data_IF_183480422486
#
_entry.id   IF_183480422486
#
_cell.length_a   1.000
_cell.length_b   1.000
_cell.length_c   1.000
_cell.angle_alpha   90.00
_cell.angle_beta   90.00
_cell.angle_gamma   90.00
#
_symmetry.space_group_name_H-M   'P 1'
#
loop_
_entity.id
_entity.type
_entity.pdbx_description
1 polymer ?
#
# COMPACT_ATOMS: atom_id res chain seq x y z
N UNK A 1 7.33 -11.49 -22.84
CA UNK A 1 7.23 -11.03 -24.07
C UNK A 1 6.25 -11.30 -25.00
N UNK A 2 5.35 -10.51 -25.60
CA UNK A 2 4.15 -10.29 -26.93
C UNK A 2 5.11 -11.76 -27.50
N UNK A 3 4.64 -12.32 -27.92
CA UNK A 3 5.21 -13.75 -28.94
C UNK A 3 4.94 -12.71 -30.42
N UNK A 4 6.20 -12.57 -31.47
CA UNK A 4 6.05 -11.98 -32.75
C UNK A 4 4.97 -12.53 -33.48
N UNK A 5 3.74 -13.62 -33.20
CA UNK A 5 2.71 -13.94 -33.94
C UNK A 5 1.58 -13.36 -33.70
N UNK A 6 1.57 -12.12 -32.44
CA UNK A 6 0.49 -11.26 -31.73
C UNK A 6 1.00 -10.27 -32.79
N UNK A 7 1.83 -9.48 -32.95
CA UNK A 7 2.22 -8.58 -34.07
C UNK A 7 1.89 -9.08 -35.21
N UNK A 8 2.14 -9.88 -35.66
CA UNK A 8 1.75 -10.63 -37.18
C UNK A 8 0.21 -10.56 -37.38
N UNK A 9 -0.42 -11.09 -36.20
CA UNK A 9 -1.58 -11.36 -36.55
C UNK A 9 -2.29 -9.77 -36.29
N UNK A 10 -2.23 -8.69 -35.83
CA UNK A 10 -2.41 -7.10 -35.69
C UNK A 10 -2.49 -6.80 -36.90
N UNK A 11 -1.39 -6.79 -37.70
CA UNK A 11 -1.20 -6.59 -38.69
C UNK A 11 -1.50 -7.64 -39.92
N UNK A 12 -1.94 -8.38 -39.98
CA UNK A 12 -2.86 -8.74 -40.71
C UNK A 12 -4.52 -8.57 -40.81
N UNK A 13 -5.14 -8.20 -39.76
CA UNK A 13 -6.44 -7.64 -39.22
C UNK A 13 -6.44 -5.89 -39.91
N UNK A 14 -5.74 -5.30 -40.20
CA UNK A 14 -5.51 -4.05 -40.38
C UNK A 14 -5.34 -3.85 -42.01
N UNK A 15 -5.89 -3.35 -42.86
CA UNK A 15 -5.73 -2.97 -44.40
C UNK A 15 -4.14 -1.80 -43.82
N UNK A 16 -3.70 -1.89 -45.22
CA UNK A 16 -2.46 -0.74 -45.40
C UNK A 16 -2.33 0.28 -44.94
N UNK A 17 -4.01 0.63 -45.65
CA UNK A 17 -4.41 2.10 -44.99
C UNK A 17 -4.76 2.22 -43.91
N UNK A 18 -5.34 1.88 -43.27
CA UNK A 18 -5.61 1.73 -42.08
C UNK A 18 -4.06 1.99 -41.15
N UNK A 19 -3.49 1.42 -41.30
CA UNK A 19 -2.04 1.15 -40.70
C UNK A 19 -1.47 2.49 -41.00
N UNK A 20 -1.50 2.63 -42.07
CA UNK A 20 -0.77 4.33 -42.67
C UNK A 20 -1.42 5.59 -41.88
N UNK A 21 -2.66 5.57 -42.12
CA UNK A 21 -3.45 6.36 -41.13
C UNK A 21 -3.68 6.71 -39.67
N UNK A 22 -3.10 5.57 -39.51
CA UNK A 22 -2.67 5.50 -37.67
C UNK A 22 -1.10 6.01 -37.46
N UNK A 23 -0.16 6.21 -38.21
CA UNK A 23 1.32 6.28 -38.46
C UNK A 23 1.05 8.02 -38.98
N UNK A 24 0.51 8.31 -39.83
CA UNK A 24 0.96 9.66 -40.21
C UNK A 24 0.26 11.07 -39.96
N UNK A 25 -0.35 10.27 -38.53
CA UNK A 25 -0.96 11.54 -37.90
C UNK A 25 -0.51 11.61 -36.59
N UNK A 26 1.00 11.99 -36.80
CA UNK A 26 1.63 11.84 -35.13
C UNK A 26 2.29 13.85 -35.31
N UNK A 27 0.62 14.25 -35.16
CA UNK A 27 0.68 15.59 -34.26
C UNK A 27 0.06 14.71 -32.83
N UNK A 28 0.77 15.37 -32.06
CA UNK A 28 1.07 14.76 -30.69
C UNK A 28 -0.82 15.47 -30.34
N UNK A 29 -1.94 14.86 -30.42
CA UNK A 29 -3.15 15.53 -30.40
C UNK A 29 -3.06 14.66 -28.83
N UNK A 30 -3.06 15.49 -27.68
CA UNK A 30 -3.41 15.24 -26.41
C UNK A 30 -5.20 15.66 -26.85
N UNK A 31 -5.55 14.62 -26.28
CA UNK A 31 -7.01 14.23 -26.19
C UNK A 31 -7.49 14.28 -25.02
N UNK A 32 -7.60 15.19 -24.04
CA UNK A 32 -7.95 15.19 -23.08
C UNK A 32 -8.96 13.64 -23.02
N UNK A 33 -8.18 12.48 -22.53
CA UNK A 33 -8.83 11.63 -21.97
C UNK A 33 -9.82 11.59 -20.52
N UNK A 34 -10.67 13.09 -20.50
CA UNK A 34 -11.51 12.47 -19.40
C UNK A 34 -12.63 12.02 -20.00
N UNK A 35 -12.22 10.76 -19.77
CA UNK A 35 -13.45 9.57 -20.01
C UNK A 35 -14.02 9.52 -19.06
N UNK A 36 -15.22 9.77 -19.38
CA UNK A 36 -16.01 9.60 -18.43
C UNK A 36 -16.46 8.35 -17.56
N UNK A 37 -15.54 8.23 -16.70
CA UNK A 37 -15.99 7.02 -16.20
C UNK A 37 -17.49 6.59 -15.56
N UNK A 38 -17.73 5.55 -16.46
CA UNK A 38 -18.78 5.16 -16.65
C UNK A 38 -19.08 4.74 -14.77
N UNK A 39 -19.69 5.55 -13.61
CA UNK A 39 -19.91 5.17 -12.63
C UNK A 39 -20.04 3.74 -12.74
N UNK A 40 -19.14 2.92 -11.62
CA UNK A 40 -18.31 1.69 -11.19
C UNK A 40 -20.32 1.50 -10.69
N UNK A 41 -20.75 0.13 -11.03
CA UNK A 41 -21.88 -0.93 -9.69
C UNK A 41 -20.59 -1.44 -9.22
N UNK A 42 -21.05 -0.56 -7.68
CA UNK A 42 -20.16 -1.14 -6.54
C UNK A 42 -21.50 -2.46 -6.26
N UNK A 43 -20.82 -3.45 -5.41
CA UNK A 43 -21.68 -4.42 -4.95
C UNK A 43 -22.66 -3.57 -3.88
N UNK A 44 -23.79 -4.27 -3.97
CA UNK A 44 -25.04 -3.89 -2.53
C UNK A 44 -24.21 -3.83 -1.32
N UNK A 45 -24.48 -2.26 -0.73
CA UNK A 45 -23.74 -2.36 0.47
C UNK A 45 -22.50 -1.13 0.54
N UNK A 46 -22.10 -0.84 -0.66
CA UNK A 46 -20.63 -0.09 -0.97
C UNK A 46 -21.54 1.34 -1.73
N UNK A 47 -20.63 2.12 -1.28
CA UNK A 47 -21.20 3.66 -1.85
C UNK A 47 -20.16 3.97 -2.98
N UNK A 48 -18.89 4.13 -2.20
CA UNK A 48 -17.40 4.15 -3.30
C UNK A 48 -16.12 3.46 -2.92
N UNK A 49 -14.99 3.58 -3.38
CA UNK A 49 -14.40 2.81 -3.78
C UNK A 49 -12.74 3.61 -3.21
N UNK A 50 -12.21 3.45 -1.92
CA UNK A 50 -11.24 4.65 -1.82
C UNK A 50 -9.66 3.97 -1.62
N UNK A 51 -8.76 4.50 -2.66
CA UNK A 51 -7.82 4.29 -3.01
C UNK A 51 -6.63 4.04 -2.03
N UNK A 52 -5.83 3.36 -1.19
CA UNK A 52 -4.97 3.42 0.09
C UNK A 52 -3.75 3.24 -0.93
N UNK A 53 -3.73 3.30 -1.80
CA UNK A 53 -1.93 3.15 -2.70
C UNK A 53 -1.64 4.54 -2.70
N UNK A 54 -0.21 4.50 -2.53
CA UNK A 54 0.55 5.72 -3.13
C UNK A 54 1.15 5.18 -4.49
N UNK A 55 1.65 6.20 -5.68
CA UNK A 55 2.02 6.01 -7.04
C UNK A 55 3.34 5.85 -6.49
N UNK A 56 3.54 4.78 -7.53
CA UNK A 56 5.09 4.09 -6.96
C UNK A 56 6.09 4.83 -8.13
N UNK A 57 6.92 5.51 -7.84
CA UNK A 57 7.72 6.68 -8.24
C UNK A 57 8.77 6.17 -7.90
N UNK A 58 10.26 6.93 -8.86
CA UNK A 58 11.46 7.16 -8.16
C UNK A 58 11.76 8.00 -7.51
N UNK A 59 10.77 9.05 -7.38
CA UNK A 59 10.70 10.16 -6.38
C UNK A 59 9.87 9.69 -5.06
N UNK A 60 9.56 8.81 -5.00
CA UNK A 60 8.76 8.11 -3.90
C UNK A 60 9.71 8.30 -2.47
N UNK A 61 9.89 8.24 -1.23
CA UNK A 61 10.60 8.05 -0.66
C UNK A 61 11.05 6.61 -0.14
N UNK A 62 11.97 5.71 0.35
CA UNK A 62 12.52 4.62 0.38
C UNK A 62 12.93 4.09 2.10
N UNK A 63 12.49 3.28 2.53
CA UNK A 63 13.37 2.95 3.61
C UNK A 63 15.03 3.12 3.27
N UNK A 64 15.39 3.61 4.56
CA UNK A 64 17.20 3.83 4.32
C UNK A 64 18.29 3.00 4.02
N UNK A 65 18.56 2.80 3.41
CA UNK A 65 19.43 1.69 2.42
C UNK A 65 18.93 0.84 1.47
N UNK A 66 17.44 1.45 1.34
CA UNK A 66 16.75 0.50 -0.15
C UNK A 66 17.32 1.49 -1.29
N UNK A 67 17.28 0.67 -2.33
CA UNK A 67 17.14 1.54 -3.49
C UNK A 67 16.18 2.16 -3.96
N UNK A 68 16.06 3.44 -4.96
CA UNK A 68 14.99 3.72 -5.38
C UNK A 68 14.65 3.35 -6.40
N UNK A 69 13.31 3.53 -6.52
CA UNK A 69 12.49 2.96 -7.40
C UNK A 69 12.88 3.12 -9.33
N UNK A 70 13.82 1.75 -9.83
CA UNK A 70 14.09 2.37 -11.25
C UNK A 70 13.11 1.68 -12.25
N UNK A 71 12.60 2.66 -13.22
CA UNK A 71 12.21 2.34 -14.01
C UNK A 71 12.83 2.89 -15.54
N UNK A 72 13.21 1.78 -16.30
CA UNK A 72 13.44 1.71 -17.74
C UNK A 72 12.88 1.49 -18.57
N UNK A 73 12.57 2.23 -19.71
CA UNK A 73 11.84 1.70 -21.08
C UNK A 73 12.58 0.86 -21.72
N UNK A 74 11.96 -0.24 -21.98
CA UNK A 74 12.52 -1.66 -22.76
C UNK A 74 12.03 -1.42 -24.15
N UNK A 75 10.67 -0.67 -24.41
CA UNK A 75 9.94 -0.59 -25.72
C UNK A 75 9.23 0.11 -25.69
N UNK A 76 8.90 0.63 -27.07
CA UNK A 76 8.02 2.14 -27.23
C UNK A 76 7.25 1.75 -27.97
N UNK A 77 5.80 2.36 -27.46
CA UNK A 77 5.04 2.49 -29.15
C UNK A 77 5.41 2.69 -30.18
N UNK A 78 6.43 3.60 -30.33
CA UNK A 78 6.40 4.41 -31.94
C UNK A 78 7.73 3.35 -32.57
N UNK A 79 8.58 2.62 -31.70
CA UNK A 79 9.45 1.91 -32.26
C UNK A 79 9.23 0.27 -32.34
N UNK A 80 8.45 -0.19 -31.68
CA UNK A 80 8.21 -1.63 -31.45
C UNK A 80 6.58 -2.11 -31.49
N UNK A 81 5.90 -1.25 -31.61
CA UNK A 81 3.94 -0.82 -31.57
C UNK A 81 4.01 -1.53 -30.51
N UNK A 82 4.40 -1.63 -29.31
CA UNK A 82 4.02 -1.55 -27.99
C UNK A 82 4.76 -0.90 -27.09
N UNK A 83 4.80 -0.67 -25.87
CA UNK A 83 5.50 -0.15 -24.74
C UNK A 83 5.53 -0.85 -23.50
N UNK A 84 6.55 -1.14 -22.93
CA UNK A 84 6.86 -1.96 -21.96
C UNK A 84 8.00 -1.34 -20.89
N UNK A 85 8.45 -1.43 -19.72
CA UNK A 85 9.03 -0.83 -18.66
C UNK A 85 9.57 -2.58 -17.89
N UNK A 86 11.22 -2.14 -17.65
CA UNK A 86 11.82 -2.69 -16.57
C UNK A 86 11.12 -1.89 -15.31
N UNK A 87 11.06 -2.54 -14.32
CA UNK A 87 11.06 -1.60 -12.77
C UNK A 87 11.94 -2.33 -12.50
N UNK A 88 12.46 -1.90 -11.06
CA UNK A 88 13.68 -1.96 -10.32
C UNK A 88 13.03 -1.78 -8.93
N UNK A 89 13.01 -2.35 -7.43
CA UNK A 89 12.94 -1.96 -6.18
C UNK A 89 12.98 -3.25 -5.35
N UNK A 90 13.43 -2.68 -3.81
CA UNK A 90 12.98 -4.14 -2.98
C UNK A 90 11.65 -3.65 -2.61
N UNK A 91 11.68 -5.11 -2.06
CA UNK A 91 10.71 -5.66 -2.16
C UNK A 91 9.23 -4.83 -0.92
N UNK A 92 10.03 -3.71 0.14
CA UNK A 92 9.58 -3.39 1.15
C UNK A 92 9.26 -2.23 0.50
N UNK A 93 8.59 -1.56 -0.40
CA UNK A 93 9.09 -0.10 -1.66
C UNK A 93 7.81 0.36 -1.49
N UNK A 94 7.16 1.74 -1.27
CA UNK A 94 5.86 2.07 -0.95
C UNK A 94 4.37 1.63 -0.08
N UNK A 95 3.45 1.40 -0.90
CA UNK A 95 2.60 1.01 -0.26
C UNK A 95 2.42 -0.54 -0.51
N UNK A 96 2.96 -1.01 0.81
CA UNK A 96 3.60 -2.58 0.43
C UNK A 96 3.11 -3.30 1.70
N UNK A 97 3.08 -4.86 1.60
CA UNK A 97 2.56 -5.83 2.07
C UNK A 97 4.02 -6.64 2.93
N UNK A 98 4.01 -6.62 4.12
CA UNK A 98 5.23 -7.22 5.20
C UNK A 98 4.38 -8.60 5.55
N UNK A 99 5.12 -9.74 4.91
CA UNK A 99 4.55 -11.23 5.28
C UNK A 99 5.50 -11.50 6.48
N UNK A 100 5.15 -12.36 6.72
CA UNK A 100 5.05 -13.29 8.64
C UNK A 100 6.91 -13.22 8.47
N UNK A 101 7.09 -13.89 7.55
CA UNK A 101 8.46 -14.14 7.03
C UNK A 101 9.56 -12.90 6.75
N UNK A 102 9.40 -11.70 7.18
CA UNK A 102 9.85 -11.08 6.86
C UNK A 102 10.85 -10.52 8.17
N UNK A 103 9.82 -11.30 9.75
CA UNK A 103 10.69 -10.84 10.79
C UNK A 103 11.17 -12.22 11.26
N UNK A 104 10.21 -13.42 10.80
CA UNK A 104 10.52 -14.52 11.57
C UNK A 104 10.51 -15.67 10.42
N UNK A 105 11.63 -15.72 10.52
CA UNK A 105 12.35 -17.04 10.30
C UNK A 105 11.19 -18.30 9.59
N UNK A 106 11.18 -18.57 8.13
CA UNK A 106 10.21 -20.02 8.26
C UNK A 106 8.98 -19.49 8.46
N UNK A 107 8.83 -18.10 8.60
CA UNK A 107 7.16 -18.20 8.71
C UNK A 107 6.60 -18.28 7.54
N UNK A 108 5.08 -17.61 7.31
CA UNK A 108 4.28 -17.38 6.02
C UNK A 108 5.16 -16.27 5.37
N UNK A 109 5.83 -16.65 4.27
CA UNK A 109 6.06 -15.94 3.02
C UNK A 109 4.44 -15.21 2.44
N UNK A 110 4.77 -13.91 1.39
CA UNK A 110 3.49 -12.94 0.94
C UNK A 110 2.89 -13.85 0.17
N UNK A 111 3.18 -14.76 -1.00
CA UNK A 111 2.41 -15.52 -1.75
C UNK A 111 1.97 -16.60 -1.12
N UNK A 112 2.27 -17.01 0.11
CA UNK A 112 1.23 -17.69 0.58
C UNK A 112 -0.11 -17.57 2.28
N UNK A 113 0.33 -15.87 2.34
CA UNK A 113 -0.80 -15.15 2.82
C UNK A 113 -2.39 -15.89 2.46
N UNK A 114 -3.37 -16.32 3.60
CA UNK A 114 -4.75 -16.84 3.15
C UNK A 114 -4.91 -15.40 2.37
N UNK A 115 -5.89 -16.31 1.45
CA UNK A 115 -6.93 -15.44 0.48
C UNK A 115 -7.71 -14.20 1.16
N UNK A 116 -8.49 -15.47 2.21
CA UNK A 116 -9.98 -14.73 3.13
C UNK A 116 -9.29 -14.26 4.00
N UNK A 117 -7.77 -13.74 4.19
CA UNK A 117 -7.05 -12.19 5.10
C UNK A 117 -7.05 -11.10 4.63
N UNK A 118 -7.13 -10.97 3.28
CA UNK A 118 -7.00 -9.94 2.50
C UNK A 118 -7.87 -9.15 1.58
N UNK A 119 -9.14 -9.44 2.86
CA UNK A 119 -10.40 -9.39 2.41
C UNK A 119 -11.27 -8.97 4.07
N UNK A 120 -10.83 -7.82 4.53
CA UNK A 120 -11.50 -7.95 5.87
C UNK A 120 -12.32 -6.53 6.30
N UNK A 121 -12.97 -6.69 7.20
CA UNK A 121 -13.77 -5.59 8.10
C UNK A 121 -12.69 -4.75 8.26
N UNK A 122 -12.54 -2.97 7.66
CA UNK A 122 -11.52 -2.41 8.46
C UNK A 122 -11.62 -1.44 9.38
N UNK A 123 -11.09 -1.43 10.43
CA UNK A 123 -11.02 -0.14 11.47
C UNK A 123 -9.77 0.72 11.45
N UNK A 124 -10.06 1.91 11.57
CA UNK A 124 -9.36 3.24 11.33
C UNK A 124 -9.45 3.54 12.52
N UNK A 125 -8.01 3.76 13.46
CA UNK A 125 -7.76 4.51 14.63
C UNK A 125 -7.16 5.57 14.28
N UNK A 126 -7.69 6.70 14.41
CA UNK A 126 -6.89 8.04 14.28
C UNK A 126 -5.77 8.54 15.76
N UNK A 127 -4.94 9.09 15.09
CA UNK A 127 -3.86 9.47 16.28
C UNK A 127 -3.51 11.13 15.52
N UNK A 128 -4.04 11.46 14.07
CA UNK A 128 -3.35 12.44 13.49
C UNK A 128 -3.39 13.74 14.09
N UNK A 129 -3.77 14.38 15.00
CA UNK A 129 -3.76 16.00 15.86
C UNK A 129 -2.65 15.24 16.58
N UNK A 130 -2.61 14.23 17.82
CA UNK A 130 -1.32 13.91 18.13
C UNK A 130 -0.19 13.98 17.43
N UNK A 131 -0.63 13.38 16.61
CA UNK A 131 1.06 13.17 15.81
C UNK A 131 1.37 14.39 14.99
N UNK A 132 0.55 15.55 14.70
CA UNK A 132 0.72 16.71 14.68
C UNK A 132 1.38 17.51 15.19
N UNK A 133 1.23 17.18 16.30
CA UNK A 133 1.69 17.96 17.68
C UNK A 133 3.25 17.14 18.46
N UNK A 134 3.40 15.98 17.83
CA UNK A 134 4.39 15.36 18.92
C UNK A 134 4.75 13.93 17.83
N UNK A 135 6.09 13.73 16.72
CA UNK A 135 6.18 12.72 15.88
C UNK A 135 6.16 11.88 16.31
N UNK A 136 6.63 11.39 17.09
CA UNK A 136 6.79 9.85 18.38
C UNK A 136 5.64 9.38 18.66
N UNK A 137 4.46 10.23 18.32
CA UNK A 137 3.20 9.40 18.87
C UNK A 137 2.87 8.19 18.11
N UNK A 138 2.32 7.26 19.38
CA UNK A 138 2.10 5.57 19.16
C UNK A 138 0.34 5.63 19.65
N UNK A 139 0.09 4.53 18.52
CA UNK A 139 -1.34 4.18 18.75
C UNK A 139 -1.20 3.03 20.19
N UNK A 140 -1.64 3.55 20.96
CA UNK A 140 -1.77 3.12 22.58
C UNK A 140 -2.93 1.61 22.64
N UNK A 141 -3.05 1.35 23.49
CA UNK A 141 -4.43 0.36 23.30
C UNK A 141 -5.22 0.74 24.62
N UNK A 142 -5.32 2.31 25.24
CA UNK A 142 -6.38 2.97 25.29
C UNK A 142 -7.00 3.39 23.74
N UNK A 143 -6.23 3.66 23.00
CA UNK A 143 -6.41 4.28 21.67
C UNK A 143 -7.38 3.44 21.22
N UNK A 144 -7.89 2.31 21.01
CA UNK A 144 -8.12 1.04 20.51
C UNK A 144 -9.10 0.84 21.31
N UNK A 145 -9.02 0.62 22.75
CA UNK A 145 -10.36 0.71 23.89
C UNK A 145 -11.20 2.09 23.66
N UNK A 146 -11.09 2.90 23.38
CA UNK A 146 -11.32 4.14 23.09
C UNK A 146 -12.63 3.95 21.59
N UNK A 147 -11.63 3.59 20.66
CA UNK A 147 -12.22 3.25 19.27
C UNK A 147 -13.59 2.22 19.75
N UNK A 148 -13.42 0.88 20.41
CA UNK A 148 -14.73 0.00 20.66
C UNK A 148 -15.18 0.72 21.63
N UNK A 149 -15.02 1.79 22.32
CA UNK A 149 -16.20 2.61 23.14
C UNK A 149 -17.70 3.18 22.52
N UNK A 150 -16.95 3.54 21.18
CA UNK A 150 -17.66 4.62 20.33
C UNK A 150 -17.99 3.64 19.19
N UNK A 151 -17.60 2.56 18.56
CA UNK A 151 -17.83 1.63 17.66
C UNK A 151 -18.13 0.70 17.74
N UNK A 152 -18.03 -0.23 19.14
CA UNK A 152 -18.29 -1.98 19.53
C UNK A 152 -16.78 -2.23 18.80
N UNK A 153 -16.97 -3.52 19.55
CA UNK A 153 -15.39 -4.55 19.25
C UNK A 153 -14.97 -4.50 18.37
N UNK A 154 -13.45 -4.64 17.99
CA UNK A 154 -12.72 -4.82 16.91
C UNK A 154 -13.50 -6.47 16.48
N UNK A 155 -13.95 -6.35 15.42
CA UNK A 155 -13.79 -7.91 15.05
C UNK A 155 -12.87 -8.80 14.71
N UNK A 156 -12.95 -9.75 15.26
CA UNK A 156 -11.98 -10.97 15.09
C UNK A 156 -11.94 -11.25 13.38
N UNK A 157 -10.85 -10.94 12.90
CA UNK A 157 -10.49 -10.93 11.64
C UNK A 157 -10.24 -9.67 10.74
N UNK A 158 -10.81 -8.56 11.38
CA UNK A 158 -10.09 -7.47 10.80
C UNK A 158 -9.07 -7.07 10.77
N UNK A 159 -9.06 -6.28 9.55
CA UNK A 159 -7.66 -5.20 9.15
C UNK A 159 -7.60 -4.19 10.57
N UNK A 160 -6.54 -3.28 10.84
CA UNK A 160 -6.68 -2.38 11.86
C UNK A 160 -5.78 -1.34 11.36
N UNK A 161 -6.19 -0.02 10.77
CA UNK A 161 -5.07 1.00 9.97
C UNK A 161 -5.20 2.10 11.12
N UNK A 162 -4.25 2.55 11.31
CA UNK A 162 -3.52 3.58 11.58
C UNK A 162 -3.64 4.75 10.72
N UNK A 163 -4.17 5.76 11.26
CA UNK A 163 -4.42 7.40 10.70
C UNK A 163 -3.68 8.24 11.23
N UNK A 164 -2.21 8.45 10.67
CA UNK A 164 -1.76 9.51 11.44
C UNK A 164 -1.12 11.09 10.71
N UNK A 165 -1.87 11.01 9.35
CA UNK A 165 -1.83 12.04 8.74
C UNK A 165 -0.57 11.80 8.08
N UNK A 166 0.43 11.30 8.13
CA UNK A 166 2.06 11.16 7.81
C UNK A 166 1.89 11.02 6.09
N UNK A 167 1.01 10.48 5.54
CA UNK A 167 1.14 10.64 4.19
C UNK A 167 0.91 11.80 3.72
N UNK A 168 0.98 12.87 4.23
CA UNK A 168 0.41 13.92 3.75
C UNK A 168 1.95 14.58 3.39
N UNK A 169 3.32 14.01 4.04
CA UNK A 169 4.25 14.31 3.82
C UNK A 169 5.34 13.98 2.61
N UNK A 170 4.87 12.29 2.02
CA UNK A 170 5.41 11.32 1.23
C UNK A 170 5.85 12.58 0.04
N UNK A 171 5.11 13.46 -0.16
CA UNK A 171 5.93 14.32 -1.67
C UNK A 171 7.37 15.24 -0.85
N UNK A 172 7.51 15.52 0.11
CA UNK A 172 8.96 15.89 0.69
C UNK A 172 9.72 15.12 1.77
N UNK A 173 10.50 14.51 1.06
CA UNK A 173 11.46 13.22 1.82
C UNK A 173 11.99 13.78 3.37
N UNK A 174 12.59 15.34 3.44
CA UNK A 174 12.64 15.44 4.61
C UNK A 174 11.20 15.52 5.64
N UNK A 175 10.37 16.26 5.37
CA UNK A 175 9.09 16.37 6.44
C UNK A 175 8.83 14.77 6.77
N UNK A 176 8.59 13.58 5.38
CA UNK A 176 8.52 12.48 5.37
C UNK A 176 9.45 12.12 6.79
N UNK A 177 10.37 11.84 6.54
CA UNK A 177 12.16 11.04 7.25
C UNK A 177 11.74 11.98 8.81
N UNK A 178 11.73 13.36 8.31
CA UNK A 178 11.77 13.89 9.65
C UNK A 178 13.02 13.70 10.35
N UNK A 179 13.96 13.97 10.21
CA UNK A 179 15.21 13.37 11.14
C UNK A 179 15.49 14.56 11.70
N UNK A 180 15.97 14.41 13.14
CA UNK A 180 16.61 15.45 13.92
C UNK A 180 18.23 15.59 13.89
N UNK A 181 18.66 16.45 13.97
CA UNK A 181 20.14 16.85 14.70
C UNK A 181 21.27 15.51 14.29
N UNK A 182 20.75 14.50 15.22
CA UNK A 182 21.57 13.31 14.94
C UNK A 182 21.38 12.03 13.99
N UNK A 183 20.19 12.44 12.95
CA UNK A 183 20.06 11.99 11.70
C UNK A 183 18.89 10.65 12.59
N UNK A 184 18.00 10.93 13.58
CA UNK A 184 16.88 9.89 13.79
C UNK A 184 16.28 10.39 13.30
N UNK A 185 15.10 9.34 12.47
CA UNK A 185 14.13 9.62 11.97
C UNK A 185 13.03 9.73 12.98
N UNK A 186 11.53 10.49 13.00
CA UNK A 186 10.82 10.77 14.17
C UNK A 186 9.28 10.26 12.87
N UNK A 187 8.63 9.20 13.46
CA UNK A 187 7.27 8.65 12.58
C UNK A 187 6.77 8.24 13.50
N UNK A 188 4.92 8.66 13.56
CA UNK A 188 4.38 7.17 14.53
C UNK A 188 4.10 6.00 13.98
N UNK A 189 3.94 4.94 14.99
CA UNK A 189 3.84 3.66 15.14
C UNK A 189 2.89 2.90 16.30
N UNK A 190 3.06 1.80 15.92
CA UNK A 190 2.28 1.36 16.76
C UNK A 190 2.87 0.79 18.37
N UNK A 191 2.34 1.20 19.44
CA UNK A 191 2.72 0.28 20.82
C UNK A 191 2.84 -0.97 21.19
N UNK A 192 3.91 -1.42 21.68
CA UNK A 192 3.89 -3.22 21.79
C UNK A 192 2.19 -3.23 22.56
N UNK A 193 1.89 -2.44 23.56
CA UNK A 193 0.70 -2.79 24.27
C UNK A 193 -0.26 -3.27 22.95
N UNK A 194 -0.57 -2.09 21.87
CA UNK A 194 -1.66 -1.94 21.05
C UNK A 194 -1.60 -3.75 20.22
N UNK A 195 -0.11 -3.23 19.75
CA UNK A 195 0.29 -5.00 18.85
C UNK A 195 -0.51 -6.09 19.49
N UNK A 196 0.09 -6.31 20.58
CA UNK A 196 -0.02 -7.57 21.87
C UNK A 196 -1.67 -7.71 22.05
N UNK A 197 -2.56 -6.40 22.23
CA UNK A 197 -4.41 -6.64 22.56
C UNK A 197 -4.73 -7.42 20.87
N UNK A 198 -3.90 -6.80 19.86
CA UNK A 198 -4.20 -6.77 18.81
C UNK A 198 -4.32 -8.51 18.03
N UNK A 199 -2.90 -9.39 18.47
CA UNK A 199 -3.25 -10.31 18.04
C UNK A 199 -3.66 -11.38 18.84
N UNK A 200 -3.56 -11.14 20.81
CA UNK A 200 -3.65 -12.09 21.44
C UNK A 200 -5.40 -12.25 21.67
N UNK A 201 -6.12 -10.49 22.04
CA UNK A 201 -7.59 -10.54 21.90
C UNK A 201 -8.25 -9.78 21.08
N UNK A 202 -7.59 -9.44 19.98
CA UNK A 202 -8.59 -9.42 18.96
C UNK A 202 -8.89 -10.00 17.58
N UNK A 203 -7.68 -11.02 17.76
CA UNK A 203 -7.53 -11.88 16.38
C UNK A 203 -7.25 -11.45 14.98
N UNK A 204 -6.84 -10.03 14.89
CA UNK A 204 -7.17 -9.20 13.27
C UNK A 204 -6.18 -10.35 12.63
N UNK A 205 -6.22 -9.75 11.23
CA UNK A 205 -5.81 -10.14 9.90
C UNK A 205 -4.78 -9.82 9.77
N UNK A 206 -4.63 -8.50 9.78
CA UNK A 206 -3.25 -7.47 9.70
C UNK A 206 -3.23 -6.49 9.96
N UNK A 207 -2.60 -5.58 10.45
CA UNK A 207 -2.60 -4.03 11.05
C UNK A 207 -1.36 -3.20 9.45
N UNK A 208 -2.00 -1.83 9.84
CA UNK A 208 -1.00 -1.07 8.69
C UNK A 208 -1.13 0.68 9.21
N UNK A 209 -0.12 1.27 8.63
CA UNK A 209 0.22 2.39 9.00
C UNK A 209 0.12 3.61 7.50
N UNK A 210 0.41 4.93 7.83
CA UNK A 210 0.46 5.45 6.73
C UNK A 210 1.72 6.39 6.83
N UNK A 211 2.73 6.10 7.89
CA UNK A 211 4.44 5.79 8.01
C UNK A 211 5.23 4.68 6.86
N UNK A 212 6.33 4.87 7.15
CA UNK A 212 7.35 3.86 6.55
C UNK A 212 7.39 2.62 7.29
N UNK A 213 7.10 1.92 8.63
CA UNK A 213 7.17 0.90 9.99
C UNK A 213 5.50 1.27 10.29
N UNK A 214 5.54 -0.05 10.58
CA UNK A 214 4.87 -0.30 12.24
C UNK A 214 5.09 -0.27 13.27
N UNK A 215 6.23 0.02 13.43
CA UNK A 215 7.04 0.60 14.98
C UNK A 215 7.37 2.24 14.45
N UNK A 216 7.15 2.79 15.85
CA UNK A 216 7.63 4.29 15.50
C UNK A 216 9.01 4.58 14.53
N UNK A 217 9.78 5.61 14.17
CA UNK A 217 10.25 5.54 12.96
C UNK A 217 11.91 6.00 13.83
N UNK A 218 11.73 6.24 15.39
CA UNK A 218 12.65 6.56 16.40
C UNK A 218 12.99 5.07 17.07
N UNK A 219 12.23 3.78 17.08
CA UNK A 219 12.44 2.71 17.81
C UNK A 219 13.58 2.32 17.17
N UNK A 220 14.33 1.56 18.60
CA UNK A 220 15.32 0.97 18.48
C UNK A 220 15.39 -0.83 18.42
N UNK A 221 14.52 -0.77 18.28
CA UNK A 221 13.71 -2.35 18.47
C UNK A 221 12.66 -2.19 17.64
N UNK A 222 12.22 -3.41 16.61
CA UNK A 222 10.76 -3.58 15.84
C UNK A 222 9.82 -4.50 16.53
N UNK A 223 9.64 -3.82 17.69
CA UNK A 223 8.08 -4.41 19.03
C UNK A 223 7.38 -4.74 18.13
N UNK A 224 6.72 -4.06 17.44
CA UNK A 224 5.41 -4.13 17.14
C UNK A 224 5.68 -5.10 15.60
N UNK A 225 6.55 -4.77 14.51
CA UNK A 225 6.52 -6.31 13.64
C UNK A 225 6.98 -7.36 14.22
N UNK A 226 7.45 -7.39 15.08
CA UNK A 226 7.98 -8.68 15.65
C UNK A 226 6.59 -9.48 16.51
N UNK A 227 5.87 -8.25 17.61
CA UNK A 227 4.30 -9.10 18.04
C UNK A 227 3.64 -9.15 16.59
N UNK A 228 3.53 -8.17 15.93
CA UNK A 228 1.74 -8.82 14.91
C UNK A 228 2.38 -9.76 13.55
N UNK A 229 3.98 -9.88 12.96
CA UNK A 229 4.08 -10.56 12.57
C UNK A 229 4.49 -12.15 13.59
N UNK A 230 5.04 -11.70 14.29
CA UNK A 230 5.22 -13.63 15.16
C UNK A 230 3.84 -14.12 15.50
N UNK A 231 3.38 -13.28 15.23
CA UNK A 231 1.62 -13.95 15.71
C UNK A 231 1.01 -14.83 14.09
N UNK A 232 1.84 -14.47 12.81
CA UNK A 232 1.05 -14.80 12.20
C UNK A 232 0.45 -13.76 11.19
N UNK A 233 0.21 -12.57 11.28
CA UNK A 233 -0.38 -11.39 10.76
C UNK A 233 0.45 -10.80 10.18
N UNK A 234 -0.46 -10.20 8.94
CA UNK A 234 0.91 -9.35 8.23
C UNK A 234 0.34 -8.05 8.19
N UNK A 235 1.18 -7.05 7.93
CA UNK A 235 1.56 -5.63 8.35
C UNK A 235 1.35 -4.97 6.50
N UNK A 236 0.88 -3.70 6.81
CA UNK A 236 1.27 -2.92 5.33
C UNK A 236 1.11 -1.65 5.58
N UNK A 237 2.54 -0.84 5.10
CA UNK A 237 3.37 0.26 4.96
C UNK A 237 2.74 0.96 4.09
N UNK A 238 2.61 2.32 4.49
CA UNK A 238 2.62 3.75 3.56
C UNK A 238 1.48 3.62 2.97
N UNK A 239 0.19 3.33 3.99
CA UNK A 239 -0.93 3.59 3.01
C UNK A 239 -1.48 5.07 3.37
N UNK A 240 -1.87 5.24 2.09
CA UNK A 240 -2.91 6.71 2.17
C UNK A 240 -4.17 7.13 2.08
N UNK A 241 -4.51 7.96 1.93
CA UNK A 241 -6.38 8.44 2.06
C UNK A 241 -7.01 8.22 3.38
N UNK A 242 -6.51 7.61 4.20
CA UNK A 242 -7.19 7.01 5.38
C UNK A 242 -8.08 8.25 6.34
N UNK A 243 -7.71 8.89 5.73
CA UNK A 243 -8.49 10.28 6.43
C UNK A 243 -9.97 10.33 5.73
N UNK A 244 -10.30 9.48 4.46
CA UNK A 244 -11.34 9.51 3.53
C UNK A 244 -12.14 8.30 4.13
N UNK A 245 -11.88 7.95 4.87
CA UNK A 245 -12.50 6.03 5.31
C UNK A 245 -12.89 6.57 6.91
N UNK A 246 -14.28 6.15 6.96
CA UNK A 246 -14.72 5.75 8.24
C UNK A 246 -14.30 5.29 9.03
N UNK A 247 -14.67 5.17 10.25
CA UNK A 247 -13.38 4.70 11.39
C UNK A 247 -13.69 2.90 11.34
N UNK A 248 -15.25 2.93 11.06
CA UNK A 248 -15.67 1.62 11.47
C UNK A 248 -16.70 1.96 9.64
N UNK A 249 -17.22 0.19 8.87
CA UNK A 249 -18.07 -0.58 8.61
C UNK A 249 -17.56 -0.12 7.19
N UNK A 250 -16.14 -0.17 6.95
CA UNK A 250 -15.13 -0.14 5.32
C UNK A 250 -15.02 -1.23 5.46
N UNK A 251 -14.88 -2.09 3.89
CA UNK A 251 -13.90 -3.35 4.21
C UNK A 251 -12.63 -2.62 3.49
N UNK A 252 -11.80 -3.49 3.72
CA UNK A 252 -10.23 -3.14 2.87
C UNK A 252 -10.01 -4.59 2.00
N UNK A 253 -9.57 -4.08 1.02
CA UNK A 253 -9.00 -5.19 0.09
C UNK A 253 -7.66 -5.19 -0.17
N UNK A 254 -6.74 -6.16 0.49
CA UNK A 254 -5.07 -5.76 0.22
C UNK A 254 -4.38 -6.44 -1.07
N UNK A 255 -4.22 -5.82 -2.30
CA UNK A 255 -3.94 -6.89 -3.56
C UNK A 255 -2.30 -7.64 -3.27
N UNK A 256 -1.79 -8.16 -2.41
CA UNK A 256 -0.23 -8.80 -2.09
C UNK A 256 -0.33 -9.07 -3.44
N UNK A 257 1.81 -8.85 -3.46
CA UNK A 257 2.10 -9.63 -4.33
C UNK A 257 2.55 -11.60 -4.34
N UNK A 258 2.41 -12.02 -5.44
CA UNK A 258 2.08 -13.53 -5.48
C UNK A 258 3.51 -13.96 -5.80
N UNK A 259 4.42 -13.23 -5.46
CA UNK A 259 5.73 -13.96 -6.02
C UNK A 259 6.49 -14.72 -4.74
N UNK A 260 6.59 -15.87 -4.91
CA UNK A 260 7.56 -16.95 -4.66
C UNK A 260 8.17 -16.89 -3.76
N UNK A 261 8.02 -17.04 -2.28
CA UNK A 261 8.68 -17.11 -0.85
C UNK A 261 9.32 -15.68 -0.64
N UNK A 262 8.48 -14.55 -1.13
CA UNK A 262 8.27 -13.37 -1.01
C UNK A 262 8.53 -12.81 0.57
N UNK A 263 9.07 -11.74 1.41
CA UNK A 263 9.14 -11.35 2.46
C UNK A 263 8.20 -10.18 2.24
N UNK A 264 7.55 -9.74 1.23
CA UNK A 264 6.91 -8.74 0.91
C UNK A 264 6.34 -8.16 0.11
N UNK A 265 6.08 -7.08 -0.51
CA UNK A 265 6.00 -6.27 -1.88
C UNK A 265 5.10 -5.43 -2.11
N UNK A 266 5.08 -4.75 -2.79
CA UNK A 266 4.15 -3.45 -3.18
C UNK A 266 2.89 -4.29 -3.34
N UNK A 267 1.64 -3.38 -3.09
CA UNK A 267 0.37 -3.75 -2.98
C UNK A 267 -0.86 -2.56 -3.70
N UNK A 268 -1.56 -2.91 -4.47
CA UNK A 268 -2.55 -2.15 -4.02
C UNK A 268 -3.70 -2.49 -3.38
N UNK A 269 -4.03 -1.30 -2.62
CA UNK A 269 -4.58 -1.60 -1.38
C UNK A 269 -6.16 -0.66 -1.25
N UNK A 270 -7.46 -1.47 -0.84
CA UNK A 270 -8.32 -0.64 -1.70
C UNK A 270 -9.40 -0.62 -0.40
N UNK A 271 -10.38 0.75 0.08
CA UNK A 271 -10.99 0.92 1.12
C UNK A 271 -12.81 0.85 0.09
N UNK A 272 -13.65 -0.14 0.37
CA UNK A 272 -15.23 0.07 -0.16
C UNK A 272 -15.53 0.77 1.35
N UNK A 273 -16.73 1.62 0.78
CA UNK A 273 -17.38 2.48 2.00
C UNK A 273 -18.66 2.65 1.38
#
# INVERSE_FOLDING_TARGET
>A
MCAPSVVESVRRTLSRRQFVGVVATGAAVSVPVRAQQKPIRLPKGFRDVIDLTHVLSPLLPVYPGYRPIQVRPRSTVAREGYANNEVTFDEHTGTHVDAPVHFVSGAVSADRVPVDRLLAPLVVVTIAERAAKNADTLVSADDLLQWEKRYGRIPAGAFVAMHSGWDAHVRDANRFFNRDAKGTMHAPGFSEAAARLLVTERDVSGVGVDTLSLDAASAQKFVAHLTILGAGKYGVEMLTNLSRVPPAGATIIVGAPKHEGATGGPARVLALV
#
